data_IF_019949253176
#
_entry.id   IF_019949253176
#
_cell.length_a   1.000
_cell.length_b   1.000
_cell.length_c   1.000
_cell.angle_alpha   90.00
_cell.angle_beta   90.00
_cell.angle_gamma   90.00
#
_symmetry.space_group_name_H-M   'P 1'
#
loop_
_entity.id
_entity.type
_entity.pdbx_description
1 polymer ?
#
# COMPACT_ATOMS: atom_id res chain seq x y z
N UNK A 1 4.84 59.30 -7.73
CA UNK A 1 3.05 58.50 -7.72
C UNK A 1 2.68 58.16 -9.45
N UNK A 2 3.31 57.37 -10.15
CA UNK A 2 2.81 56.78 -11.14
C UNK A 2 2.90 55.74 -11.26
N UNK A 3 2.06 54.95 -11.63
CA UNK A 3 1.66 53.58 -11.47
C UNK A 3 1.57 53.24 -13.14
N UNK A 4 2.29 51.74 -13.18
CA UNK A 4 2.42 51.48 -14.31
C UNK A 4 2.28 49.65 -14.08
N UNK A 5 1.05 49.51 -14.16
CA UNK A 5 1.00 47.85 -13.99
C UNK A 5 0.80 47.16 -15.22
N UNK A 6 1.86 46.21 -15.72
CA UNK A 6 2.09 45.29 -17.03
C UNK A 6 1.61 44.07 -16.80
N UNK A 7 0.18 43.87 -17.53
CA UNK A 7 -0.86 43.21 -18.02
C UNK A 7 0.04 41.93 -18.56
N UNK A 8 0.61 40.92 -18.22
CA UNK A 8 0.73 39.98 -18.96
C UNK A 8 -0.09 38.80 -19.62
N UNK A 9 -0.26 38.91 -20.86
CA UNK A 9 -1.18 37.83 -21.63
C UNK A 9 -0.73 36.70 -21.63
N UNK A 10 -2.11 36.00 -21.19
CA UNK A 10 -1.69 34.05 -21.89
C UNK A 10 -1.78 34.26 -22.88
N UNK A 11 -1.29 33.30 -23.67
CA UNK A 11 -1.56 32.76 -25.14
C UNK A 11 -2.03 31.42 -24.77
N UNK A 12 -3.35 31.14 -25.61
CA UNK A 12 -3.57 29.67 -25.69
C UNK A 12 -3.23 29.36 -27.05
N UNK A 13 -2.83 28.56 -27.21
CA UNK A 13 -2.76 27.14 -28.51
C UNK A 13 -1.48 26.47 -28.28
N UNK A 14 -1.44 25.06 -28.43
CA UNK A 14 -2.33 24.19 -29.42
C UNK A 14 -1.46 22.70 -29.20
N UNK A 15 -1.95 21.65 -29.07
CA UNK A 15 -1.52 20.62 -28.53
C UNK A 15 -0.50 19.96 -29.46
N UNK A 16 0.15 19.44 -28.39
CA UNK A 16 0.49 17.76 -28.97
C UNK A 16 1.00 16.67 -27.88
N UNK A 17 0.18 16.14 -28.08
CA UNK A 17 -0.31 15.10 -26.87
C UNK A 17 0.79 14.19 -27.17
N UNK A 18 1.78 13.58 -26.28
CA UNK A 18 2.89 12.96 -26.40
C UNK A 18 1.99 11.38 -26.34
N UNK A 19 2.40 10.34 -27.41
CA UNK A 19 1.67 9.41 -27.70
C UNK A 19 2.21 8.33 -25.99
N UNK A 20 1.89 8.20 -25.29
CA UNK A 20 2.19 7.35 -23.95
C UNK A 20 1.55 5.99 -24.25
N UNK A 21 3.28 5.08 -24.87
CA UNK A 21 3.43 4.53 -24.92
C UNK A 21 2.69 3.60 -23.81
N UNK A 22 1.59 3.31 -23.24
CA UNK A 22 0.96 2.02 -22.37
C UNK A 22 2.49 1.25 -21.43
N UNK A 23 2.96 1.67 -20.93
CA UNK A 23 3.62 0.44 -19.67
C UNK A 23 2.89 0.02 -19.43
N UNK A 24 2.76 -1.73 -19.68
CA UNK A 24 1.84 -2.43 -18.90
C UNK A 24 2.52 -2.82 -17.68
N UNK A 25 1.83 -2.93 -16.66
CA UNK A 25 1.92 -2.77 -15.13
C UNK A 25 2.62 -4.03 -14.66
N UNK A 26 3.61 -3.97 -14.17
CA UNK A 26 4.37 -4.94 -13.20
C UNK A 26 3.78 -6.31 -13.21
N UNK A 27 3.64 -7.35 -14.06
CA UNK A 27 2.79 -8.71 -13.21
C UNK A 27 4.21 -9.17 -12.67
N UNK A 28 3.71 -8.92 -11.10
CA UNK A 28 3.98 -9.23 -9.67
C UNK A 28 3.48 -10.40 -10.28
N UNK A 29 4.32 -11.76 -10.43
CA UNK A 29 3.54 -12.92 -10.16
C UNK A 29 4.66 -13.56 -8.79
N UNK A 30 3.33 -13.62 -7.34
CA UNK A 30 4.38 -13.70 -6.08
C UNK A 30 4.17 -15.17 -6.59
N UNK A 31 4.85 -15.92 -6.58
CA UNK A 31 5.63 -17.48 -6.67
C UNK A 31 5.42 -17.65 -5.13
N UNK A 32 4.16 -17.91 -4.58
CA UNK A 32 4.18 -18.42 -2.83
C UNK A 32 4.91 -19.67 -2.99
N UNK A 33 6.29 -19.48 -2.30
CA UNK A 33 7.05 -20.88 -2.27
C UNK A 33 6.25 -21.27 -0.90
N UNK A 34 5.58 -22.11 -1.27
CA UNK A 34 4.80 -22.40 0.11
C UNK A 34 5.74 -23.54 0.69
N UNK A 35 6.81 -23.73 2.04
CA UNK A 35 7.19 -24.27 2.48
C UNK A 35 6.54 -24.90 3.68
N UNK A 36 5.98 -26.55 3.01
CA UNK A 36 5.45 -27.32 3.63
C UNK A 36 6.27 -28.33 3.83
N UNK A 37 7.49 -27.75 5.42
CA UNK A 37 8.07 -29.21 5.85
C UNK A 37 7.21 -29.08 7.22
N UNK A 38 6.41 -29.80 8.32
CA UNK A 38 6.03 -29.92 9.64
C UNK A 38 6.33 -31.77 9.29
N UNK A 39 7.37 -32.60 10.42
CA UNK A 39 7.83 -33.75 10.02
C UNK A 39 6.51 -34.64 10.76
N UNK A 40 6.82 -36.16 10.16
CA UNK A 40 5.23 -36.84 10.69
C UNK A 40 5.33 -37.06 11.86
N UNK A 41 4.57 -36.37 13.22
CA UNK A 41 4.02 -36.92 14.59
C UNK A 41 2.77 -37.01 14.16
N UNK A 42 2.34 -38.71 13.86
CA UNK A 42 0.99 -39.31 13.22
C UNK A 42 0.23 -39.13 14.80
N UNK A 43 -0.51 -38.02 15.46
CA UNK A 43 -1.39 -38.08 15.54
C UNK A 43 -2.86 -38.25 15.46
N UNK A 44 -3.43 -39.24 16.29
CA UNK A 44 -4.63 -40.06 15.81
C UNK A 44 -5.71 -38.74 15.48
N UNK A 45 -5.77 -38.52 14.52
CA UNK A 45 -7.25 -37.65 14.14
C UNK A 45 -8.08 -37.74 14.61
N UNK A 46 -8.76 -37.01 15.74
CA UNK A 46 -10.04 -37.73 16.36
C UNK A 46 -10.73 -37.17 15.55
N UNK A 47 -11.93 -37.91 15.07
CA UNK A 47 -12.95 -37.88 14.57
C UNK A 47 -13.78 -36.71 14.38
N UNK A 48 -13.66 -35.62 13.90
CA UNK A 48 -14.68 -34.49 14.53
C UNK A 48 -15.93 -34.61 14.22
N UNK A 49 -16.52 -34.97 15.19
CA UNK A 49 -17.92 -34.70 15.36
C UNK A 49 -18.62 -33.90 14.69
N UNK A 50 -19.34 -34.34 13.02
CA UNK A 50 -19.80 -33.47 13.18
C UNK A 50 -21.26 -32.75 13.63
N UNK A 51 -21.93 -33.04 14.53
CA UNK A 51 -22.39 -32.55 15.90
C UNK A 51 -21.84 -31.99 16.75
N UNK A 52 -20.40 -31.30 16.92
CA UNK A 52 -20.05 -30.11 17.44
C UNK A 52 -19.88 -28.85 16.74
N UNK A 53 -21.57 -27.79 17.63
CA UNK A 53 -21.84 -26.41 17.21
C UNK A 53 -20.86 -25.72 16.81
N UNK A 54 -19.51 -25.74 17.24
CA UNK A 54 -18.30 -25.17 16.92
C UNK A 54 -17.69 -24.97 15.56
N UNK A 55 -18.00 -26.44 15.03
CA UNK A 55 -17.49 -26.70 13.84
C UNK A 55 -18.31 -26.07 12.74
N UNK A 56 -19.48 -25.87 13.31
CA UNK A 56 -20.72 -25.81 12.34
C UNK A 56 -20.97 -23.88 12.91
N UNK A 57 -20.77 -23.39 13.82
CA UNK A 57 -20.42 -22.05 13.85
C UNK A 57 -19.19 -21.57 12.58
N UNK A 58 -18.32 -22.51 13.02
CA UNK A 58 -16.92 -22.07 12.32
C UNK A 58 -16.90 -21.99 10.29
N UNK A 59 -17.72 -23.10 10.58
CA UNK A 59 -18.34 -23.12 8.98
C UNK A 59 -19.20 -22.09 8.73
N UNK A 60 -19.86 -21.97 9.29
CA UNK A 60 -21.15 -20.81 8.75
C UNK A 60 -20.53 -19.30 9.02
N UNK A 61 -19.54 -19.07 10.07
CA UNK A 61 -19.08 -17.58 9.52
C UNK A 61 -17.86 -17.83 8.79
N UNK A 62 -16.98 -19.24 8.21
CA UNK A 62 -16.05 -18.80 7.44
C UNK A 62 -16.78 -18.93 5.84
N UNK A 63 -17.85 -19.69 6.10
CA UNK A 63 -18.49 -20.43 4.34
C UNK A 63 -20.18 -20.06 4.61
N UNK A 64 -20.80 -19.42 5.34
CA UNK A 64 -21.63 -18.92 5.30
C UNK A 64 -22.62 -19.21 3.77
N UNK A 65 -23.89 -19.85 3.42
CA UNK A 65 -23.95 -19.28 2.19
C UNK A 65 -24.72 -17.72 1.76
N UNK A 66 -24.87 -17.18 2.98
CA UNK A 66 -25.23 -15.73 2.43
C UNK A 66 -24.06 -15.01 1.83
N UNK A 67 -22.98 -15.25 2.55
CA UNK A 67 -21.89 -14.27 2.42
C UNK A 67 -21.74 -14.74 0.66
N UNK A 68 -21.43 -13.72 -0.49
CA UNK A 68 -21.47 -13.87 -1.56
C UNK A 68 -19.80 -14.45 -1.80
N UNK A 69 -20.21 -15.72 -2.16
CA UNK A 69 -18.88 -16.11 -2.78
C UNK A 69 -18.41 -15.84 -3.86
N UNK A 70 -17.12 -15.30 -4.10
CA UNK A 70 -16.10 -14.64 -4.83
C UNK A 70 -16.27 -15.20 -6.30
N UNK A 71 -16.28 -16.84 -6.32
CA UNK A 71 -16.74 -17.46 -7.85
C UNK A 71 -18.48 -16.85 -8.25
N UNK A 72 -19.15 -15.96 -8.90
CA UNK A 72 -20.02 -15.82 -9.59
C UNK A 72 -20.68 -16.62 -9.84
N UNK A 73 -21.95 -17.50 -8.94
CA UNK A 73 -22.64 -18.10 -9.14
C UNK A 73 -24.16 -17.61 -9.90
N UNK A 74 -24.41 -18.92 -11.05
CA UNK A 74 -25.96 -18.13 -11.88
C UNK A 74 -26.85 -18.16 -11.21
N UNK A 75 -27.22 -16.37 -11.29
CA UNK A 75 -28.76 -16.02 -10.74
C UNK A 75 -29.77 -17.49 -10.62
N UNK A 76 -29.88 -17.62 -9.76
CA UNK A 76 -31.48 -18.84 -9.64
C UNK A 76 -32.45 -17.07 -8.94
N UNK A 77 -34.07 -17.72 -10.21
CA UNK A 77 -34.92 -16.20 -9.73
C UNK A 77 -35.84 -16.73 -8.70
N UNK A 78 -35.98 -15.46 -8.36
CA UNK A 78 -36.60 -15.01 -6.91
C UNK A 78 -37.38 -15.28 -6.06
N UNK A 79 -37.04 -16.35 -5.32
CA UNK A 79 -37.89 -15.92 -4.06
C UNK A 79 -38.07 -14.88 -3.04
N UNK A 80 -38.98 -13.98 -3.08
CA UNK A 80 -38.90 -12.68 -2.54
C UNK A 80 -38.75 -12.80 -0.76
N UNK A 81 -37.20 -12.60 -0.43
CA UNK A 81 -37.31 -12.04 1.23
C UNK A 81 -35.83 -12.21 1.49
N UNK A 82 -35.10 -11.11 1.15
CA UNK A 82 -34.07 -10.82 1.92
C UNK A 82 -32.67 -10.66 0.90
N UNK A 83 -32.76 -10.69 -0.37
CA UNK A 83 -31.31 -10.23 -0.51
C UNK A 83 -31.39 -8.81 -0.39
N UNK A 84 -30.08 -8.43 0.59
CA UNK A 84 -29.37 -7.01 -0.07
C UNK A 84 -29.37 -6.82 -1.71
N UNK A 85 -30.28 -5.65 -2.42
CA UNK A 85 -29.95 -5.96 -3.89
C UNK A 85 -28.66 -5.39 -4.11
N UNK A 86 -27.55 -6.02 -4.62
CA UNK A 86 -26.67 -4.65 -5.43
C UNK A 86 -27.23 -3.92 -5.74
N UNK A 87 -26.37 -2.72 -5.42
CA UNK A 87 -27.08 -1.69 -5.57
C UNK A 87 -27.17 -0.82 -6.99
N UNK A 88 -28.80 -0.96 -7.10
CA UNK A 88 -28.90 -0.44 -8.89
C UNK A 88 -29.53 0.87 -8.64
N UNK A 89 -28.24 1.54 -9.04
CA UNK A 89 -27.77 3.07 -8.95
C UNK A 89 -28.49 3.32 -10.58
N UNK A 90 -29.50 4.45 -10.07
CA UNK A 90 -29.91 4.60 -11.24
C UNK A 90 -28.79 5.33 -12.11
N UNK A 91 -28.93 5.49 -13.49
CA UNK A 91 -28.10 5.89 -14.60
C UNK A 91 -27.06 7.01 -14.10
N UNK A 92 -27.94 7.85 -13.66
CA UNK A 92 -27.42 9.16 -12.89
C UNK A 92 -26.38 8.61 -11.58
N UNK A 93 -27.07 7.99 -10.60
CA UNK A 93 -25.96 7.49 -9.79
C UNK A 93 -24.98 7.28 -9.95
N UNK A 94 -25.04 5.85 -10.98
CA UNK A 94 -23.88 4.86 -11.60
C UNK A 94 -22.70 6.05 -12.50
N UNK A 95 -23.28 7.22 -12.95
CA UNK A 95 -22.19 8.10 -13.35
C UNK A 95 -21.70 8.90 -12.51
N UNK A 96 -21.93 9.15 -11.17
CA UNK A 96 -21.15 10.13 -10.34
C UNK A 96 -20.77 8.96 -9.37
N UNK A 97 -21.18 7.74 -9.39
CA UNK A 97 -19.80 7.19 -8.94
C UNK A 97 -19.03 6.83 -9.63
N UNK A 98 -19.17 6.75 -11.03
CA UNK A 98 -17.71 6.70 -12.09
C UNK A 98 -17.05 7.58 -12.12
N UNK A 99 -17.65 8.90 -11.82
CA UNK A 99 -16.86 9.72 -11.46
C UNK A 99 -15.51 10.25 -10.34
N UNK A 100 -16.69 9.92 -9.03
CA UNK A 100 -15.69 9.61 -7.80
C UNK A 100 -15.01 8.75 -8.01
N UNK A 101 -14.74 7.42 -8.69
CA UNK A 101 -13.88 6.46 -8.98
C UNK A 101 -12.38 6.78 -9.35
N UNK A 102 -13.00 7.54 -10.63
CA UNK A 102 -11.73 7.86 -11.74
C UNK A 102 -11.47 9.14 -10.43
N UNK A 103 -11.83 9.94 -10.09
CA UNK A 103 -11.22 11.50 -9.53
C UNK A 103 -10.36 10.94 -8.11
N UNK A 104 -10.90 9.43 -7.66
CA UNK A 104 -9.78 8.96 -6.54
C UNK A 104 -8.37 8.57 -7.28
N UNK A 105 -8.75 7.80 -8.33
CA UNK A 105 -7.41 7.18 -9.15
C UNK A 105 -6.83 7.91 -9.78
N UNK A 106 -7.04 9.41 -9.93
CA UNK A 106 -6.36 10.25 -10.66
C UNK A 106 -5.66 10.60 -9.03
N UNK A 107 -6.08 10.92 -7.84
CA UNK A 107 -5.56 11.40 -6.64
C UNK A 107 -4.68 10.31 -6.13
N UNK A 108 -4.92 9.29 -6.76
CA UNK A 108 -3.93 8.47 -6.12
C UNK A 108 -2.65 8.09 -7.06
N UNK A 109 -3.00 8.56 -8.28
CA UNK A 109 -2.20 8.36 -9.53
C UNK A 109 -0.70 9.65 -8.78
N UNK A 110 -1.62 10.90 -8.56
CA UNK A 110 -0.70 12.21 -8.51
C UNK A 110 0.33 11.86 -6.95
N UNK A 111 -0.34 11.80 -6.28
CA UNK A 111 0.09 11.20 -4.59
C UNK A 111 1.28 10.14 -4.77
N UNK A 112 1.44 8.65 -5.67
CA UNK A 112 2.39 8.36 -6.07
C UNK A 112 3.82 8.69 -6.57
N UNK A 113 3.23 9.45 -7.58
CA UNK A 113 3.84 10.41 -8.33
C UNK A 113 4.85 10.95 -7.55
N UNK A 114 4.08 12.01 -6.65
CA UNK A 114 4.93 12.63 -5.87
C UNK A 114 5.44 12.25 -4.91
N UNK A 115 5.61 11.23 -4.04
CA UNK A 115 6.43 10.30 -3.49
C UNK A 115 7.29 9.79 -3.67
N UNK A 116 7.10 9.32 -5.40
CA UNK A 116 8.59 8.86 -6.50
C UNK A 116 9.40 10.37 -6.28
N UNK A 117 9.14 11.01 -6.66
CA UNK A 117 9.33 12.71 -7.17
C UNK A 117 10.93 12.84 -6.25
N UNK A 118 9.78 12.62 -5.04
CA UNK A 118 10.18 13.18 -3.40
C UNK A 118 12.00 11.91 -3.14
N UNK A 119 11.45 10.66 -3.28
CA UNK A 119 12.43 9.47 -3.23
C UNK A 119 13.83 9.97 -4.12
N UNK A 120 13.43 10.34 -5.47
CA UNK A 120 14.20 10.59 -6.50
C UNK A 120 14.72 11.43 -6.25
N UNK A 121 14.51 12.86 -5.56
CA UNK A 121 15.93 13.66 -4.68
C UNK A 121 15.83 13.47 -3.70
N UNK A 122 15.84 12.92 -2.85
CA UNK A 122 16.57 12.42 -1.69
C UNK A 122 17.78 11.56 -2.17
N UNK A 123 17.32 10.81 -3.29
CA UNK A 123 18.19 10.05 -3.93
C UNK A 123 19.98 10.97 -4.71
N UNK A 124 18.91 11.77 -5.18
CA UNK A 124 20.05 12.20 -6.05
C UNK A 124 21.05 13.19 -5.15
N UNK A 125 20.25 13.79 -4.14
CA UNK A 125 20.83 14.78 -3.25
C UNK A 125 21.75 13.69 -2.24
N UNK A 126 21.58 12.61 -2.01
CA UNK A 126 22.98 11.39 -1.43
C UNK A 126 23.32 11.26 -2.19
N UNK A 127 23.67 10.66 -3.77
CA UNK A 127 24.94 10.67 -4.87
C UNK A 127 25.52 11.77 -5.28
N UNK A 128 24.90 13.16 -5.21
CA UNK A 128 25.72 13.92 -5.14
C UNK A 128 26.42 14.29 -4.20
N UNK A 129 26.29 13.84 -2.59
CA UNK A 129 26.83 14.13 -1.64
C UNK A 129 28.10 13.04 -1.49
N UNK A 130 28.13 11.89 -1.86
CA UNK A 130 28.89 10.79 -2.22
C UNK A 130 29.76 10.71 -2.70
N UNK A 131 29.24 11.15 -3.97
CA UNK A 131 30.47 11.71 -5.34
C UNK A 131 31.51 13.18 -4.52
N UNK A 132 31.03 13.97 -4.07
CA UNK A 132 31.36 15.13 -3.55
C UNK A 132 32.78 14.37 -2.09
N UNK A 133 31.97 13.62 -1.17
CA UNK A 133 33.07 12.52 -0.20
C UNK A 133 34.33 11.66 -1.35
N UNK A 134 33.81 11.11 -2.73
CA UNK A 134 35.03 10.72 -2.90
C UNK A 134 36.01 11.03 -3.40
N UNK A 135 35.79 12.37 -3.68
CA UNK A 135 36.84 13.64 -4.30
C UNK A 135 37.61 14.34 -2.99
N UNK A 136 37.25 14.21 -2.00
CA UNK A 136 37.67 15.09 -0.96
C UNK A 136 38.70 13.88 -0.05
N UNK A 137 37.63 12.62 0.39
CA UNK A 137 38.11 11.33 1.12
C UNK A 137 38.09 10.62 0.75
N UNK A 138 38.34 9.37 0.07
CA UNK A 138 38.20 8.43 0.24
C UNK A 138 38.30 7.43 1.21
N UNK A 139 38.76 7.06 1.86
CA UNK A 139 38.90 6.46 3.15
C UNK A 139 37.16 6.80 3.99
N UNK A 140 36.55 8.07 4.45
CA UNK A 140 35.94 8.07 4.70
C UNK A 140 34.58 7.58 3.58
N UNK A 141 34.72 7.93 2.44
CA UNK A 141 33.61 7.06 1.17
C UNK A 141 33.84 5.45 1.42
N UNK A 142 34.81 4.69 1.44
CA UNK A 142 35.00 3.51 1.68
C UNK A 142 34.10 2.89 3.21
N UNK A 143 34.41 3.74 4.06
CA UNK A 143 33.86 3.44 5.39
C UNK A 143 32.49 3.68 5.57
N UNK A 144 32.11 4.91 4.76
CA UNK A 144 30.23 4.58 4.34
C UNK A 144 29.58 3.85 4.17
N UNK A 145 30.27 3.41 2.84
CA UNK A 145 30.01 2.28 1.75
C UNK A 145 29.92 1.03 2.82
N UNK A 146 30.94 0.59 3.14
CA UNK A 146 30.98 -0.37 4.42
C UNK A 146 29.94 -0.60 5.40
N UNK A 147 29.19 0.44 6.09
CA UNK A 147 28.11 0.64 6.59
C UNK A 147 26.98 0.27 5.61
N UNK A 148 26.95 0.30 4.37
CA UNK A 148 25.75 -0.09 4.06
C UNK A 148 26.20 -1.78 3.26
N UNK A 149 26.85 -2.03 3.09
CA UNK A 149 27.45 -3.58 2.60
C UNK A 149 27.83 -4.58 3.79
N UNK A 150 28.09 -4.23 5.04
CA UNK A 150 27.49 -5.53 5.96
C UNK A 150 26.42 -6.03 5.66
N UNK A 151 26.63 -7.29 5.94
CA UNK A 151 25.04 -8.12 6.14
C UNK A 151 25.06 -8.05 7.59
N UNK A 152 24.91 -6.89 8.21
CA UNK A 152 24.51 -7.24 9.57
C UNK A 152 22.90 -6.55 9.32
N UNK A 153 22.06 -7.72 9.86
CA UNK A 153 20.95 -7.12 9.79
C UNK A 153 20.55 -6.14 10.39
N UNK A 154 20.33 -5.01 8.90
CA UNK A 154 19.85 -3.35 9.30
C UNK A 154 18.33 -2.94 9.84
N UNK A 155 18.29 -3.60 11.01
CA UNK A 155 17.03 -3.32 11.21
C UNK A 155 16.08 -2.39 11.75
N UNK A 156 14.86 -1.95 11.56
CA UNK A 156 14.41 -0.08 12.51
C UNK A 156 14.38 -0.77 13.71
N UNK A 157 14.82 0.41 14.42
CA UNK A 157 14.38 -0.15 16.01
C UNK A 157 12.89 0.02 16.13
N UNK A 158 13.36 -0.76 17.30
CA UNK A 158 11.39 -1.58 17.72
C UNK A 158 10.90 -0.45 18.69
N UNK A 159 11.25 0.77 19.03
CA UNK A 159 10.76 1.75 19.72
C UNK A 159 10.55 2.87 18.82
N UNK A 160 10.70 2.90 17.17
CA UNK A 160 9.89 3.68 16.21
C UNK A 160 8.76 2.75 15.96
N UNK A 161 7.61 3.46 16.51
CA UNK A 161 6.15 3.03 16.73
C UNK A 161 5.38 4.08 15.46
N UNK A 162 4.53 2.94 15.06
CA UNK A 162 4.04 3.89 13.74
C UNK A 162 2.91 4.70 14.42
N UNK A 163 2.51 5.73 13.34
CA UNK A 163 1.68 6.49 13.64
C UNK A 163 0.52 6.17 14.45
N UNK A 164 -0.36 6.74 15.07
CA UNK A 164 -1.80 6.24 15.40
C UNK A 164 -2.73 7.03 15.18
N UNK A 165 -4.17 7.06 15.65
CA UNK A 165 -4.69 8.27 15.46
C UNK A 165 -4.46 9.37 16.79
N UNK A 166 -5.26 8.54 17.62
CA UNK A 166 -5.44 9.48 19.08
C UNK A 166 -3.56 9.32 19.99
N UNK A 167 -3.29 10.10 20.44
CA UNK A 167 -1.64 10.11 20.91
C UNK A 167 -1.88 9.25 22.40
N UNK A 168 -0.50 8.84 22.79
CA UNK A 168 -0.64 8.01 24.05
C UNK A 168 -0.18 9.44 25.32
N UNK A 169 -1.46 9.48 26.16
CA UNK A 169 -1.65 9.78 27.45
C UNK A 169 -0.27 10.29 27.77
N UNK A 170 0.64 9.73 27.38
CA UNK A 170 2.16 10.80 28.11
C UNK A 170 3.00 11.03 26.88
N UNK A 171 2.09 11.11 25.94
CA UNK A 171 3.12 11.95 24.48
C UNK A 171 3.92 11.45 24.50
N UNK A 172 4.89 12.04 24.90
CA UNK A 172 6.63 11.64 24.32
C UNK A 172 7.51 11.41 25.77
N UNK A 173 8.51 10.56 25.95
CA UNK A 173 9.06 9.92 26.75
C UNK A 173 10.26 10.90 26.92
N UNK A 174 10.31 12.00 27.73
CA UNK A 174 11.58 12.73 27.87
C UNK A 174 12.85 11.81 28.77
N UNK A 175 12.13 10.99 29.79
CA UNK A 175 13.41 10.30 30.38
C UNK A 175 13.87 9.13 30.01
N UNK A 176 13.93 8.62 28.81
CA UNK A 176 14.28 7.88 27.89
C UNK A 176 16.03 7.07 28.95
N UNK A 177 16.15 6.40 28.88
CA UNK A 177 17.29 5.42 29.73
C UNK A 177 17.86 4.77 27.92
N UNK A 178 19.26 5.29 27.92
CA UNK A 178 19.78 4.45 27.21
C UNK A 178 19.83 2.63 27.73
N UNK A 179 18.82 2.20 27.13
CA UNK A 179 18.88 0.52 27.58
C UNK A 179 20.19 -0.41 27.45
N UNK A 180 20.91 -0.52 29.00
CA UNK A 180 21.61 -1.40 29.18
C UNK A 180 21.55 -2.62 28.40
N UNK A 181 22.68 -2.96 27.33
CA UNK A 181 22.31 -4.08 26.42
C UNK A 181 22.40 -5.67 27.32
#
# INVERSE_FOLDING_TARGET
MNSSATYIRRAATSGLRPSCNVCPPPTFSVTLVRHNQTDAASKKVKEISSADKRYQLIRDILYSKDVPSTSAKPLRPLTAKSVSCPVSTKNADEAKVDAIERAWALEKQKEAAAKVAELRGMYESMRAAMEELEKTDPRLFEAAKVGADKDEVVVFPRRLRVPTETPPIDGWDYEMKAGNK
#
